data_IF_704506531218
#
_entry.id   IF_704506531218
#
_cell.length_a   1.000
_cell.length_b   1.000
_cell.length_c   1.000
_cell.angle_alpha   90.00
_cell.angle_beta   90.00
_cell.angle_gamma   90.00
#
_symmetry.space_group_name_H-M   'P 1'
#
loop_
_entity.id
_entity.type
_entity.pdbx_description
1 polymer ?
#
# COMPACT_ATOMS: atom_id res chain seq x y z
N UNK A 1 40.67 -14.84 -30.49
CA UNK A 1 39.54 -16.43 -31.01
C UNK A 1 40.02 -16.08 -32.58
N UNK A 2 40.07 -17.53 -32.96
CA UNK A 2 40.24 -17.79 -34.89
C UNK A 2 38.84 -18.13 -34.91
N UNK A 3 37.93 -17.98 -35.48
CA UNK A 3 36.82 -18.08 -36.43
C UNK A 3 36.92 -18.88 -37.63
N UNK A 4 36.91 -20.21 -38.13
CA UNK A 4 37.10 -20.93 -39.26
C UNK A 4 36.20 -20.41 -40.31
N UNK A 5 35.80 -20.16 -41.26
CA UNK A 5 34.22 -20.24 -41.95
C UNK A 5 34.71 -20.79 -43.17
N UNK A 6 33.66 -22.14 -43.28
CA UNK A 6 33.98 -22.92 -44.75
C UNK A 6 32.60 -22.32 -44.87
N UNK A 7 32.41 -21.80 -46.78
CA UNK A 7 31.17 -21.96 -47.40
C UNK A 7 31.56 -22.76 -48.77
N UNK A 8 30.28 -23.57 -48.49
CA UNK A 8 30.43 -24.95 -49.66
C UNK A 8 29.56 -24.19 -50.70
N UNK A 9 30.19 -23.57 -52.03
CA UNK A 9 29.43 -22.99 -52.79
C UNK A 9 28.94 -24.33 -53.66
N UNK A 10 27.47 -24.83 -53.58
CA UNK A 10 27.52 -26.13 -54.59
C UNK A 10 26.30 -25.69 -55.73
N UNK A 11 26.52 -25.96 -57.06
CA UNK A 11 26.25 -25.72 -58.57
C UNK A 11 26.46 -24.46 -58.99
N UNK A 12 26.88 -24.50 -60.66
CA UNK A 12 26.12 -25.39 -61.70
C UNK A 12 27.19 -25.55 -62.58
N UNK A 13 26.97 -26.51 -63.25
CA UNK A 13 27.18 -27.19 -64.61
C UNK A 13 28.74 -27.16 -65.34
N UNK A 14 28.94 -28.46 -66.10
CA UNK A 14 29.92 -28.76 -66.67
C UNK A 14 30.96 -27.55 -67.79
N UNK A 15 30.07 -26.51 -68.61
CA UNK A 15 30.49 -25.40 -68.93
C UNK A 15 30.74 -24.15 -69.05
N UNK A 16 31.01 -23.22 -68.03
CA UNK A 16 31.00 -22.59 -67.23
C UNK A 16 31.45 -21.47 -66.15
N UNK A 17 32.86 -21.29 -66.74
CA UNK A 17 34.05 -20.13 -66.30
C UNK A 17 33.14 -19.20 -65.92
N UNK A 18 32.93 -18.62 -64.43
CA UNK A 18 32.38 -18.17 -63.65
C UNK A 18 33.23 -16.94 -63.40
N UNK A 19 33.58 -15.52 -64.14
CA UNK A 19 34.59 -14.57 -64.46
C UNK A 19 35.23 -14.52 -62.92
N UNK A 20 36.55 -14.64 -62.86
CA UNK A 20 37.11 -14.50 -61.81
C UNK A 20 36.93 -13.38 -61.02
N UNK A 21 36.40 -12.38 -61.84
CA UNK A 21 35.84 -11.24 -60.76
C UNK A 21 35.06 -11.15 -60.35
N UNK A 22 33.80 -11.74 -61.01
CA UNK A 22 32.38 -12.03 -59.89
C UNK A 22 32.85 -13.05 -59.13
N UNK A 23 33.72 -13.68 -58.94
CA UNK A 23 33.91 -14.82 -57.50
C UNK A 23 34.51 -13.62 -56.79
N UNK A 24 35.34 -12.92 -56.99
CA UNK A 24 35.65 -12.21 -55.86
C UNK A 24 35.31 -10.92 -55.32
N UNK A 25 33.95 -10.51 -56.26
CA UNK A 25 32.78 -9.91 -55.74
C UNK A 25 32.11 -10.20 -54.93
N UNK A 26 31.56 -11.63 -55.08
CA UNK A 26 30.82 -12.44 -54.47
C UNK A 26 31.09 -12.68 -53.04
N UNK A 27 32.43 -13.29 -53.24
CA UNK A 27 32.90 -13.69 -51.63
C UNK A 27 33.48 -12.40 -50.77
N UNK A 28 33.96 -10.79 -51.52
CA UNK A 28 34.33 -10.11 -51.13
C UNK A 28 32.43 -9.17 -50.66
N UNK A 29 31.00 -9.52 -51.11
CA UNK A 29 30.51 -9.18 -50.79
C UNK A 29 30.06 -9.70 -49.83
N UNK A 30 29.86 -11.05 -49.31
CA UNK A 30 29.68 -11.99 -48.21
C UNK A 30 30.46 -11.64 -47.18
N UNK A 31 32.32 -11.74 -47.25
CA UNK A 31 32.88 -11.63 -46.24
C UNK A 31 32.54 -10.18 -45.91
N UNK A 32 32.38 -8.69 -46.57
CA UNK A 32 32.03 -7.54 -46.22
C UNK A 32 30.95 -7.57 -45.40
N UNK A 33 29.65 -7.90 -45.72
CA UNK A 33 28.06 -8.46 -45.27
C UNK A 33 28.70 -9.22 -43.72
N UNK A 34 29.12 -10.18 -43.76
CA UNK A 34 29.07 -11.33 -42.44
C UNK A 34 29.80 -10.07 -41.66
N UNK A 35 31.29 -9.60 -41.91
CA UNK A 35 32.22 -8.95 -41.08
C UNK A 35 31.47 -8.17 -40.31
N UNK A 36 30.39 -6.84 -41.10
CA UNK A 36 30.01 -6.15 -40.87
C UNK A 36 29.12 -6.06 -39.31
N UNK A 37 28.13 -7.60 -40.25
CA UNK A 37 27.03 -7.78 -39.59
C UNK A 37 27.23 -8.65 -38.19
N UNK A 38 28.34 -9.29 -38.20
CA UNK A 38 28.50 -10.07 -37.38
C UNK A 38 29.13 -8.98 -36.46
N UNK A 39 30.45 -8.24 -36.45
CA UNK A 39 30.77 -6.86 -35.70
C UNK A 39 29.78 -6.39 -34.88
N UNK A 40 28.46 -5.86 -35.58
CA UNK A 40 28.07 -5.27 -35.15
C UNK A 40 26.97 -6.46 -34.15
N UNK A 41 26.80 -7.54 -34.33
CA UNK A 41 26.23 -7.86 -33.38
C UNK A 41 26.99 -8.65 -32.15
N UNK A 42 28.51 -8.72 -32.55
CA UNK A 42 29.31 -8.70 -31.30
C UNK A 42 29.45 -7.54 -30.46
N UNK A 43 29.60 -7.30 -30.72
CA UNK A 43 29.35 -5.20 -30.32
C UNK A 43 28.03 -5.12 -29.43
N UNK A 44 27.12 -5.34 -30.21
CA UNK A 44 25.85 -5.34 -29.08
C UNK A 44 25.42 -5.98 -28.25
N UNK A 45 26.02 -7.69 -28.40
CA UNK A 45 25.69 -8.69 -27.46
C UNK A 45 26.79 -8.20 -26.47
N UNK A 46 28.20 -7.90 -26.44
CA UNK A 46 29.07 -7.76 -25.56
C UNK A 46 28.59 -6.35 -25.05
N UNK A 47 28.34 -5.14 -25.44
CA UNK A 47 28.06 -3.93 -24.74
C UNK A 47 26.87 -4.55 -24.15
N UNK A 48 25.84 -5.22 -24.09
CA UNK A 48 25.01 -5.79 -23.35
C UNK A 48 25.08 -6.21 -21.99
N UNK A 49 25.80 -7.35 -22.06
CA UNK A 49 26.25 -8.33 -21.33
C UNK A 49 27.19 -6.96 -20.22
N UNK A 50 28.22 -6.65 -20.71
CA UNK A 50 28.87 -5.12 -19.93
C UNK A 50 27.97 -4.36 -19.31
N UNK A 51 27.30 -3.64 -19.83
CA UNK A 51 26.23 -3.13 -19.31
C UNK A 51 25.18 -3.52 -18.18
N UNK A 52 24.94 -4.96 -18.20
CA UNK A 52 23.99 -5.67 -17.75
C UNK A 52 24.90 -6.15 -16.03
N UNK A 53 26.52 -6.19 -16.28
CA UNK A 53 27.37 -6.42 -15.20
C UNK A 53 27.48 -5.62 -14.42
N UNK A 54 28.07 -4.61 -15.13
CA UNK A 54 27.56 -2.68 -14.67
C UNK A 54 26.34 -2.67 -13.42
N UNK A 55 25.39 -2.71 -14.44
CA UNK A 55 24.59 -2.23 -13.65
C UNK A 55 23.74 -3.58 -12.38
N UNK A 56 24.46 -4.67 -12.27
CA UNK A 56 24.54 -5.45 -11.13
C UNK A 56 25.59 -5.25 -10.24
N UNK A 57 27.23 -4.46 -10.84
CA UNK A 57 27.96 -4.42 -9.70
C UNK A 57 27.45 -2.89 -8.93
N UNK A 58 26.96 -2.28 -9.61
CA UNK A 58 26.10 -0.31 -9.35
C UNK A 58 24.75 -1.09 -8.21
N UNK A 59 24.19 -1.85 -8.57
CA UNK A 59 23.61 -2.49 -7.97
C UNK A 59 23.63 -3.02 -6.47
N UNK A 60 25.00 -3.97 -6.47
CA UNK A 60 25.44 -4.35 -5.22
C UNK A 60 25.88 -3.53 -4.59
N UNK A 61 26.87 -2.63 -5.03
CA UNK A 61 27.61 -1.26 -4.39
C UNK A 61 26.47 -0.62 -3.30
N UNK A 62 25.40 -0.01 -4.15
CA UNK A 62 24.46 0.38 -4.06
C UNK A 62 23.47 -0.31 -2.49
N UNK A 63 23.34 -1.28 -2.18
CA UNK A 63 22.78 -2.15 -1.82
C UNK A 63 24.26 -2.16 0.08
N UNK A 64 24.77 -2.09 -0.66
CA UNK A 64 26.14 -2.01 0.62
C UNK A 64 26.27 -0.97 0.98
N UNK A 65 26.20 -0.02 0.33
CA UNK A 65 26.34 1.51 0.63
C UNK A 65 24.95 1.69 1.98
N UNK A 66 23.98 1.10 1.42
CA UNK A 66 23.00 1.56 2.26
C UNK A 66 22.95 0.59 3.68
N UNK A 67 23.24 -0.47 3.44
CA UNK A 67 23.44 -1.64 4.54
C UNK A 67 24.69 -0.87 5.39
N UNK A 68 25.96 -0.05 5.35
CA UNK A 68 27.14 0.65 5.76
C UNK A 68 26.09 2.00 6.59
N UNK A 69 25.46 2.62 6.04
CA UNK A 69 24.97 3.39 6.33
C UNK A 69 23.55 3.42 7.46
N UNK A 70 22.97 2.04 7.32
CA UNK A 70 22.31 1.55 8.01
C UNK A 70 22.79 0.84 9.46
N UNK A 71 23.94 0.23 9.36
CA UNK A 71 24.79 -0.24 10.33
C UNK A 71 25.68 1.25 11.94
N UNK A 72 26.13 2.19 10.49
CA UNK A 72 26.46 3.33 11.10
C UNK A 72 25.51 4.04 11.52
N UNK A 73 24.19 4.11 11.38
CA UNK A 73 23.22 4.66 12.58
C UNK A 73 22.99 3.61 13.00
N UNK A 74 22.91 2.45 13.30
CA UNK A 74 22.39 1.08 14.63
C UNK A 74 23.86 1.86 15.76
N UNK A 75 25.27 1.76 15.27
CA UNK A 75 26.33 1.88 16.51
C UNK A 75 26.31 2.98 16.39
N UNK A 76 25.93 4.29 15.63
CA UNK A 76 25.75 5.57 16.38
C UNK A 76 24.59 5.48 17.32
N UNK A 77 23.58 4.86 17.33
CA UNK A 77 22.49 4.99 18.25
C UNK A 77 22.82 4.10 18.95
N UNK A 78 23.48 3.36 19.03
CA UNK A 78 24.42 2.23 20.36
C UNK A 78 25.77 2.64 21.11
N UNK A 79 25.74 4.06 20.65
CA UNK A 79 26.71 4.64 21.44
C UNK A 79 26.58 5.36 22.63
N UNK A 80 27.28 4.72 23.90
CA UNK A 80 26.99 4.96 25.14
C UNK A 80 27.99 6.66 25.08
N UNK A 81 26.83 7.61 25.89
CA UNK A 81 27.26 9.33 25.86
C UNK A 81 26.94 8.83 27.34
N UNK A 82 28.48 9.84 27.92
CA UNK A 82 28.44 10.08 29.09
C UNK A 82 27.93 11.27 29.21
N UNK A 83 26.37 11.31 30.38
CA UNK A 83 26.19 12.71 30.34
C UNK A 83 26.62 13.28 31.63
N UNK A 84 26.72 14.15 31.54
CA UNK A 84 27.43 15.13 32.96
C UNK A 84 26.69 16.56 33.41
N UNK A 85 26.46 16.30 34.41
CA UNK A 85 25.82 17.58 35.53
C UNK A 85 26.29 19.11 34.50
N UNK A 86 25.65 20.13 34.95
CA UNK A 86 26.68 21.38 34.84
C UNK A 86 27.57 21.83 35.65
N UNK A 87 27.94 20.73 36.58
CA UNK A 87 29.57 20.67 37.36
C UNK A 87 30.11 19.89 37.16
N UNK A 88 30.31 18.87 35.98
CA UNK A 88 30.97 18.57 35.35
C UNK A 88 30.80 17.03 36.08
N UNK A 89 29.94 16.33 37.13
CA UNK A 89 29.94 15.26 37.42
C UNK A 89 29.27 13.86 36.65
N UNK A 90 29.39 12.87 36.29
CA UNK A 90 29.27 11.96 35.48
C UNK A 90 28.13 11.43 35.92
N UNK A 91 26.64 12.27 35.77
CA UNK A 91 25.69 11.38 35.88
C UNK A 91 24.88 9.86 35.49
N UNK A 92 25.01 9.59 33.95
CA UNK A 92 24.46 8.13 33.64
C UNK A 92 25.39 8.00 32.40
N UNK A 93 25.61 6.62 32.10
CA UNK A 93 26.58 6.13 31.27
C UNK A 93 24.93 5.55 30.55
N UNK A 94 24.13 6.47 29.72
CA UNK A 94 22.72 6.17 28.61
C UNK A 94 23.77 5.96 27.12
N UNK A 95 22.56 5.13 26.44
CA UNK A 95 23.32 5.07 24.84
C UNK A 95 21.79 6.51 24.10
N UNK A 96 22.44 6.91 23.33
CA UNK A 96 21.83 7.82 22.68
C UNK A 96 20.13 7.37 22.10
N UNK A 97 19.37 5.93 22.22
CA UNK A 97 18.88 5.19 22.56
C UNK A 97 17.40 5.64 23.51
N UNK A 98 18.50 5.42 24.84
CA UNK A 98 17.96 5.33 26.20
C UNK A 98 17.50 7.27 26.34
N UNK A 99 18.38 7.88 26.15
CA UNK A 99 18.20 9.74 26.08
C UNK A 99 17.07 10.42 25.44
N UNK A 100 17.07 9.05 24.00
CA UNK A 100 15.42 9.75 23.30
C UNK A 100 14.38 9.48 23.98
N UNK A 101 14.21 7.61 24.14
CA UNK A 101 13.49 7.52 25.01
C UNK A 101 13.05 8.44 26.54
N UNK A 102 13.68 8.73 27.28
CA UNK A 102 13.60 9.29 28.67
C UNK A 102 13.47 10.60 27.97
N UNK A 103 13.62 11.27 26.81
CA UNK A 103 12.86 12.59 26.46
C UNK A 103 11.64 12.44 26.01
N UNK A 104 11.12 11.12 25.19
CA UNK A 104 9.60 11.18 24.82
C UNK A 104 8.66 10.47 25.78
N UNK A 105 9.62 9.63 26.80
CA UNK A 105 8.89 9.63 28.16
C UNK A 105 8.32 10.85 28.90
N UNK A 106 9.33 12.10 29.35
CA UNK A 106 9.20 13.32 29.46
C UNK A 106 8.32 13.90 28.61
N UNK A 107 8.43 13.94 27.81
CA UNK A 107 7.25 14.94 26.88
C UNK A 107 5.89 14.40 26.44
N UNK A 108 5.94 13.30 26.92
CA UNK A 108 4.24 12.42 27.08
C UNK A 108 3.91 12.57 28.50
N UNK A 109 4.65 12.51 29.23
CA UNK A 109 3.95 12.60 30.62
C UNK A 109 3.58 14.25 31.17
N UNK A 110 4.25 15.41 30.24
CA UNK A 110 3.90 16.73 29.96
C UNK A 110 2.35 16.81 30.31
N UNK A 111 1.91 18.15 30.83
CA UNK A 111 0.13 17.95 31.13
C UNK A 111 0.02 18.85 29.77
N UNK A 112 -1.22 18.97 29.52
CA UNK A 112 -1.70 19.96 28.31
C UNK A 112 -3.12 19.99 28.20
N UNK A 113 -3.40 21.22 28.18
CA UNK A 113 -5.10 21.52 28.63
C UNK A 113 -5.67 21.05 27.43
N UNK A 114 -7.24 21.48 27.69
CA UNK A 114 -8.13 20.35 26.79
C UNK A 114 -8.08 20.97 25.20
N UNK A 115 -7.31 21.72 24.58
CA UNK A 115 -6.90 22.12 23.38
C UNK A 115 -5.68 21.08 23.11
N UNK A 116 -4.87 20.65 23.62
CA UNK A 116 -3.59 19.91 23.42
C UNK A 116 -3.05 20.67 23.32
N UNK A 117 -2.51 21.79 24.06
CA UNK A 117 -1.33 22.75 23.94
C UNK A 117 -0.82 22.61 25.56
N UNK A 118 0.89 22.75 25.67
CA UNK A 118 1.35 22.63 26.89
C UNK A 118 1.35 23.61 27.67
N UNK A 119 0.12 23.08 28.96
CA UNK A 119 -0.15 23.90 29.97
C UNK A 119 0.66 23.38 31.32
N UNK A 120 0.94 24.55 32.32
CA UNK A 120 1.13 24.37 33.57
C UNK A 120 -0.53 24.12 34.84
N UNK A 121 -1.40 23.93 33.92
CA UNK A 121 -2.42 24.89 34.80
C UNK A 121 -2.88 23.61 36.11
N UNK A 122 -3.42 23.96 36.62
CA UNK A 122 -3.57 22.35 37.75
C UNK A 122 -4.35 21.66 37.09
N UNK A 123 -5.83 21.87 36.45
CA UNK A 123 -6.62 20.61 35.90
C UNK A 123 -5.88 20.19 34.46
N UNK A 124 -4.77 20.35 34.12
CA UNK A 124 -3.99 19.92 32.72
C UNK A 124 -3.90 18.53 33.10
N UNK A 125 -4.14 17.76 32.08
CA UNK A 125 -3.66 16.16 32.29
C UNK A 125 -2.17 15.92 31.20
N UNK A 126 -1.83 14.86 31.79
CA UNK A 126 -0.60 13.97 30.59
C UNK A 126 -1.39 14.23 28.56
N UNK A 127 -0.37 14.27 28.17
CA UNK A 127 -0.35 14.10 26.70
C UNK A 127 -0.60 12.93 26.34
N UNK A 128 0.06 12.07 27.14
CA UNK A 128 -0.40 10.47 26.81
C UNK A 128 -1.97 10.38 26.67
N UNK A 129 -2.26 10.44 28.30
CA UNK A 129 -3.70 10.60 28.35
C UNK A 129 -4.88 11.38 27.26
N UNK A 130 -4.57 12.44 27.24
CA UNK A 130 -4.96 13.01 26.00
C UNK A 130 -5.48 12.41 24.87
N UNK A 131 -4.36 11.83 24.12
CA UNK A 131 -3.89 11.52 23.25
C UNK A 131 -5.00 9.86 22.68
N UNK A 132 -4.65 8.85 24.36
CA UNK A 132 -5.75 7.82 24.49
C UNK A 132 -6.86 8.49 24.43
N UNK A 133 -7.76 9.54 25.31
CA UNK A 133 -8.80 9.83 24.90
C UNK A 133 -9.75 10.29 24.05
N UNK A 134 -8.65 11.06 23.50
CA UNK A 134 -9.23 11.85 21.96
C UNK A 134 -9.33 10.20 20.71
N UNK A 135 -8.72 9.44 20.62
CA UNK A 135 -8.01 8.34 20.19
C UNK A 135 -9.40 7.21 20.55
N UNK A 136 -10.32 6.93 21.58
CA UNK A 136 -11.07 5.91 22.76
C UNK A 136 -12.50 7.04 21.57
N UNK A 137 -12.31 8.13 21.89
CA UNK A 137 -13.30 9.41 21.49
C UNK A 137 -13.93 9.33 20.10
N UNK A 138 -12.94 9.30 19.04
CA UNK A 138 -12.75 9.05 17.97
C UNK A 138 -13.22 7.59 17.37
N UNK A 139 -13.02 6.30 17.88
CA UNK A 139 -13.32 4.88 17.93
C UNK A 139 -14.98 4.92 18.24
N UNK A 140 -15.20 5.68 19.55
CA UNK A 140 -16.58 5.69 19.99
C UNK A 140 -17.60 5.77 18.98
N UNK A 141 -17.40 7.14 18.33
CA UNK A 141 -18.02 7.96 17.71
C UNK A 141 -18.08 7.70 16.23
N UNK A 142 -17.15 6.83 15.77
CA UNK A 142 -17.38 5.91 14.73
C UNK A 142 -18.34 4.83 14.95
N UNK A 143 -18.26 4.04 16.06
CA UNK A 143 -18.69 2.59 16.17
C UNK A 143 -20.50 2.87 16.70
N UNK A 144 -20.55 4.12 17.39
CA UNK A 144 -22.16 4.43 17.98
C UNK A 144 -22.61 5.26 17.13
N UNK A 145 -22.03 6.10 16.73
CA UNK A 145 -22.96 6.68 15.15
C UNK A 145 -23.42 5.48 14.10
N UNK A 146 -23.49 5.06 13.70
CA UNK A 146 -23.88 3.98 13.02
C UNK A 146 -24.95 3.17 13.42
N UNK A 147 -24.47 2.99 15.08
CA UNK A 147 -25.70 1.75 15.84
C UNK A 147 -27.02 2.75 16.30
N UNK A 148 -26.62 3.53 16.26
CA UNK A 148 -27.95 4.82 16.56
C UNK A 148 -28.49 4.60 15.02
N UNK A 149 -27.91 5.78 14.21
CA UNK A 149 -28.99 5.04 13.23
C UNK A 149 -29.42 4.32 12.37
N UNK A 150 -28.79 2.80 12.94
CA UNK A 150 -29.92 1.44 12.70
C UNK A 150 -30.80 1.59 13.76
N UNK A 151 -30.49 1.53 14.89
CA UNK A 151 -31.59 1.61 15.56
C UNK A 151 -32.70 2.89 15.39
N UNK A 152 -32.20 4.06 14.68
CA UNK A 152 -33.74 4.90 14.53
C UNK A 152 -34.35 4.12 13.18
N UNK A 153 -33.61 3.38 12.76
CA UNK A 153 -34.02 3.07 11.25
C UNK A 153 -35.30 1.46 11.57
N UNK A 154 -34.74 1.01 12.88
CA UNK A 154 -35.33 -0.27 12.94
C UNK A 154 -36.34 0.02 13.98
N UNK A 155 -36.26 1.23 14.49
CA UNK A 155 -37.42 2.07 15.22
C UNK A 155 -38.14 2.13 14.23
N UNK A 156 -38.41 3.44 13.35
CA UNK A 156 -39.13 3.79 12.11
C UNK A 156 -39.64 2.72 11.32
N UNK A 157 -39.06 1.29 10.68
CA UNK A 157 -39.62 0.42 10.64
C UNK A 157 -40.26 -0.48 11.22
N UNK A 158 -40.04 -0.93 11.99
CA UNK A 158 -41.09 -1.27 13.18
C UNK A 158 -42.43 -0.53 13.82
N UNK A 159 -42.24 0.69 13.69
CA UNK A 159 -43.59 1.70 13.88
C UNK A 159 -44.62 1.50 12.33
N UNK A 160 -43.73 1.86 11.40
CA UNK A 160 -44.67 1.72 10.00
C UNK A 160 -45.23 0.52 9.98
N UNK A 161 -44.58 -0.85 10.11
CA UNK A 161 -45.26 -1.69 9.75
C UNK A 161 -46.36 -2.40 11.30
N UNK A 162 -45.98 -2.09 11.89
CA UNK A 162 -47.05 -1.64 13.24
C UNK A 162 -48.39 -1.18 12.53
N UNK A 163 -47.95 0.28 12.58
CA UNK A 163 -49.13 1.05 12.01
C UNK A 163 -49.61 0.73 10.50
N UNK A 164 -49.22 -0.15 9.69
CA UNK A 164 -49.60 -0.84 8.70
C UNK A 164 -50.60 -1.49 8.82
N UNK A 165 -50.52 -3.03 10.21
CA UNK A 165 -50.75 -3.87 10.20
C UNK A 165 -52.06 -3.77 10.87
N UNK A 166 -51.69 -2.82 11.90
CA UNK A 166 -52.77 -2.28 12.53
C UNK A 166 -54.07 -1.61 11.87
N UNK A 167 -53.74 -0.80 10.85
CA UNK A 167 -54.79 0.35 10.57
C UNK A 167 -55.49 -1.32 9.33
N UNK A 168 -54.33 -1.70 8.75
CA UNK A 168 -55.01 -3.38 7.77
C UNK A 168 -56.28 -4.22 8.47
N UNK A 169 -55.50 -4.44 9.72
CA UNK A 169 -56.56 -5.37 10.72
C UNK A 169 -58.16 -4.69 10.70
N UNK A 170 -57.46 -3.64 11.09
CA UNK A 170 -59.07 -2.71 12.08
C UNK A 170 -59.83 -2.31 10.09
N UNK A 171 -59.31 -2.05 9.40
CA UNK A 171 -59.93 -1.73 8.02
C UNK A 171 -61.09 -2.77 7.56
N UNK A 172 -60.27 -4.25 7.86
CA UNK A 172 -60.43 -5.93 7.47
C UNK A 172 -61.77 -5.52 8.74
N UNK A 173 -61.81 -5.37 9.69
CA UNK A 173 -62.73 -5.61 10.69
C UNK A 173 -63.67 -4.52 9.96
N UNK A 174 -63.63 -3.20 10.25
CA UNK A 174 -65.09 -2.33 9.66
C UNK A 174 -65.46 -2.98 8.40
N UNK A 175 -64.36 -3.93 7.68
CA UNK A 175 -64.88 -4.40 6.01
C UNK A 175 -66.47 -5.26 6.37
N UNK A 176 -65.58 -6.54 7.34
CA UNK A 176 -66.19 -7.32 7.84
C UNK A 176 -67.61 -7.12 8.71
N UNK A 177 -67.69 -5.99 9.89
CA UNK A 177 -68.86 -5.77 10.30
C UNK A 177 -69.74 -5.41 9.45
N UNK A 178 -69.27 -4.23 8.32
CA UNK A 178 -70.44 -3.46 7.42
C UNK A 178 -70.95 -4.85 6.41
N UNK A 179 -70.43 -5.46 5.74
CA UNK A 179 -70.67 -6.98 5.31
C UNK A 179 -71.75 -7.44 6.08
N UNK A 180 -71.35 -7.60 7.44
CA UNK A 180 -72.09 -8.52 7.87
C UNK A 180 -73.59 -7.62 8.56
N UNK A 181 -73.30 -6.62 8.73
CA UNK A 181 -74.77 -5.42 8.45
C UNK A 181 -75.68 -5.04 7.22
N UNK A 182 -74.93 -5.48 6.14
CA UNK A 182 -75.50 -5.58 4.93
C UNK A 182 -76.17 -6.75 4.75
N UNK A 183 -75.73 -7.72 4.77
CA UNK A 183 -76.11 -8.95 4.58
C UNK A 183 -76.97 -10.04 6.45
N UNK A 184 -77.86 -8.61 6.93
CA UNK A 184 -78.50 -8.70 7.91
C UNK A 184 -79.88 -9.02 7.06
N UNK A 185 -80.63 -10.30 6.70
CA UNK A 185 -81.79 -10.22 5.67
C UNK A 185 -82.44 -9.55 5.92
N UNK A 186 -83.20 -8.65 5.38
CA UNK A 186 -85.48 -8.71 5.16
C UNK A 186 -85.79 -9.92 5.88
N UNK A 187 -85.74 -9.85 6.96
CA UNK A 187 -86.70 -11.08 7.70
C UNK A 187 -87.17 -10.29 8.98
N UNK A 188 -87.96 -9.08 8.15
CA UNK A 188 -89.18 -8.66 9.12
C UNK A 188 -89.91 -8.08 7.97
N UNK A 189 -90.95 -8.91 7.16
CA UNK A 189 -92.30 -8.96 6.52
C UNK A 189 -92.88 -10.34 6.33
N UNK A 190 -93.15 -10.85 7.51
CA UNK A 190 -94.35 -11.81 7.78
C UNK A 190 -94.90 -11.85 8.50
N UNK A 191 -96.33 -11.50 9.41
CA UNK A 191 -97.36 -11.79 9.74
C UNK A 191 -98.21 -10.66 10.00
#
# INVERSE_FOLDING_TARGET
>A
MKLNISVELEWLGEDGDLDAEVKQEIISGVKNAISRDCLAKVEKEASAQINQAINESISVAKKAIEQKAINFADEWLEKEVTVTDKWGDVQDCLTITDLIKRSFDKTLEKKVDSRGNFSSDYDAMPLVKYLMGKRMEELVQAKIKPIQKDIDDAIANAVNAGIRKNVSDKFAEMIIQTAKQNNQPALEIKQ
#
